data_IF_729610319808
#
_entry.id   IF_729610319808
#
_cell.length_a   1.000
_cell.length_b   1.000
_cell.length_c   1.000
_cell.angle_alpha   90.00
_cell.angle_beta   90.00
_cell.angle_gamma   90.00
#
_symmetry.space_group_name_H-M   'P 1'
#
loop_
_entity.id
_entity.type
_entity.pdbx_description
1 polymer ?
#
# COMPACT_ATOMS: atom_id res chain seq x y z
N UNK A 1 -5.60 23.38 -52.58
CA UNK A 1 -5.77 22.23 -54.37
C UNK A 1 -5.66 21.21 -53.85
N UNK A 2 -6.17 19.71 -53.96
CA UNK A 2 -6.17 18.37 -53.63
C UNK A 2 -6.07 18.01 -55.38
N UNK A 3 -5.26 17.12 -55.76
CA UNK A 3 -5.73 15.41 -55.06
C UNK A 3 -4.66 14.27 -54.74
N UNK A 4 -5.10 13.34 -54.23
CA UNK A 4 -5.42 12.35 -54.15
C UNK A 4 -4.47 11.14 -55.48
N UNK A 5 -3.82 10.31 -54.82
CA UNK A 5 -3.79 8.90 -55.26
C UNK A 5 -3.88 7.86 -54.46
N UNK A 6 -4.60 7.20 -54.24
CA UNK A 6 -4.51 5.82 -53.37
C UNK A 6 -4.25 4.70 -54.56
N UNK A 7 -3.75 3.49 -54.11
CA UNK A 7 -3.47 2.62 -54.53
C UNK A 7 -3.41 1.37 -53.25
N UNK A 8 -4.96 0.28 -53.47
CA UNK A 8 -4.64 -0.75 -52.76
C UNK A 8 -4.75 -1.72 -54.24
N UNK A 9 -4.20 -3.07 -53.57
CA UNK A 9 -4.43 -4.58 -54.11
C UNK A 9 -3.21 -5.47 -53.99
N UNK A 10 -3.04 -6.63 -53.64
CA UNK A 10 -4.24 -7.43 -53.07
C UNK A 10 -2.98 -8.79 -52.90
N UNK A 11 -3.41 -9.86 -52.17
CA UNK A 11 -3.87 -11.11 -51.14
C UNK A 11 -2.55 -11.92 -52.57
N UNK A 12 -1.53 -12.46 -51.73
CA UNK A 12 -2.17 -14.02 -52.26
C UNK A 12 -2.20 -15.24 -50.80
N UNK A 13 -3.03 -16.00 -51.05
CA UNK A 13 -3.66 -17.41 -50.45
C UNK A 13 -3.06 -18.54 -50.51
N UNK A 14 -2.36 -19.13 -49.63
CA UNK A 14 -2.04 -20.77 -49.68
C UNK A 14 -2.52 -21.66 -48.28
N UNK A 15 -3.79 -22.41 -48.98
CA UNK A 15 -4.27 -22.66 -48.24
C UNK A 15 -3.81 -24.07 -49.20
N UNK A 16 -3.60 -25.43 -48.22
CA UNK A 16 -3.64 -26.80 -48.50
C UNK A 16 -3.98 -27.49 -46.85
N UNK A 17 -4.91 -28.13 -46.70
CA UNK A 17 -5.53 -29.47 -47.33
C UNK A 17 -5.39 -30.34 -46.58
N UNK A 18 -6.18 -31.05 -45.47
CA UNK A 18 -6.95 -32.06 -45.25
C UNK A 18 -6.72 -33.52 -44.71
N UNK A 19 -6.24 -33.69 -43.62
CA UNK A 19 -6.90 -35.09 -42.77
C UNK A 19 -8.02 -36.28 -43.70
N UNK A 20 -7.86 -37.33 -42.57
CA UNK A 20 -7.88 -37.92 -41.61
C UNK A 20 -7.32 -39.29 -41.03
N UNK A 21 -7.13 -40.08 -39.91
CA UNK A 21 -7.19 -41.27 -39.83
C UNK A 21 -7.39 -41.56 -38.28
N UNK A 22 -8.63 -42.38 -37.96
CA UNK A 22 -9.18 -42.42 -37.14
C UNK A 22 -8.66 -44.03 -37.11
N UNK A 23 -8.62 -44.22 -35.79
CA UNK A 23 -8.48 -45.58 -35.44
C UNK A 23 -8.32 -45.94 -33.49
N UNK A 24 -9.25 -46.85 -33.22
CA UNK A 24 -9.81 -46.88 -31.68
C UNK A 24 -9.04 -48.07 -31.29
N UNK A 25 -8.13 -48.00 -30.12
CA UNK A 25 -7.56 -49.10 -29.40
C UNK A 25 -7.44 -48.84 -27.81
N UNK A 26 -8.50 -49.16 -27.56
CA UNK A 26 -8.52 -49.48 -25.78
C UNK A 26 -7.68 -50.57 -25.34
N UNK A 27 -6.83 -50.25 -24.17
CA UNK A 27 -6.39 -50.70 -23.25
C UNK A 27 -6.26 -50.64 -21.95
N UNK A 28 -6.99 -51.11 -20.84
CA UNK A 28 -6.85 -50.72 -19.82
C UNK A 28 -6.01 -50.85 -18.81
N UNK A 29 -5.22 -50.01 -17.62
CA UNK A 29 -4.89 -50.62 -16.23
C UNK A 29 -4.47 -49.55 -16.04
N UNK A 30 -5.10 -49.30 -14.90
CA UNK A 30 -4.66 -48.34 -13.27
C UNK A 30 -3.48 -47.47 -13.02
N UNK A 31 -4.18 -46.49 -12.80
CA UNK A 31 -3.27 -45.56 -12.07
C UNK A 31 -3.58 -45.38 -10.54
N UNK A 32 -2.79 -45.37 -9.57
CA UNK A 32 -3.34 -45.25 -8.00
C UNK A 32 -4.08 -43.55 -7.78
N UNK A 33 -5.10 -43.56 -7.01
CA UNK A 33 -5.12 -42.44 -6.20
C UNK A 33 -4.47 -42.05 -5.72
N UNK A 34 -3.83 -40.94 -5.49
CA UNK A 34 -3.24 -40.53 -4.23
C UNK A 34 -3.90 -38.70 -4.16
N UNK A 35 -5.14 -39.03 -3.57
CA UNK A 35 -5.21 -37.74 -2.54
C UNK A 35 -4.22 -37.29 -1.91
N UNK A 36 -3.70 -35.98 -2.17
CA UNK A 36 -3.14 -34.51 -1.29
C UNK A 36 -4.15 -33.83 -1.47
N UNK A 37 -3.96 -33.44 0.09
CA UNK A 37 -4.86 -32.50 0.61
C UNK A 37 -3.87 -30.95 -0.18
N UNK A 38 -4.25 -30.24 -0.59
CA UNK A 38 -3.64 -28.88 -0.76
C UNK A 38 -3.60 -28.33 0.79
N UNK A 39 -2.65 -28.88 1.87
CA UNK A 39 -2.80 -27.96 2.88
C UNK A 39 -2.00 -26.31 1.73
N UNK A 40 -2.62 -25.38 2.66
CA UNK A 40 -1.98 -23.92 2.70
C UNK A 40 -0.48 -24.12 2.93
N UNK A 41 0.04 -23.44 2.21
CA UNK A 41 1.40 -23.15 2.18
C UNK A 41 1.48 -21.41 2.16
N UNK A 42 1.32 -20.98 3.50
CA UNK A 42 1.72 -19.82 3.83
C UNK A 42 3.74 -19.90 3.25
N UNK A 43 4.47 -19.08 2.55
CA UNK A 43 5.82 -18.84 2.50
C UNK A 43 6.79 -18.38 3.63
N UNK A 44 6.36 -18.96 4.62
CA UNK A 44 7.17 -18.10 5.89
C UNK A 44 8.47 -18.18 5.37
N UNK A 45 9.32 -17.14 5.18
CA UNK A 45 10.59 -17.08 5.13
C UNK A 45 11.06 -17.12 6.35
N UNK A 46 12.01 -17.98 6.29
CA UNK A 46 12.69 -18.75 7.49
C UNK A 46 14.02 -18.33 7.12
N UNK A 47 15.10 -17.77 7.57
CA UNK A 47 16.64 -17.71 8.16
C UNK A 47 17.48 -17.90 6.84
N UNK A 48 17.29 -17.57 5.68
CA UNK A 48 18.25 -17.35 4.60
C UNK A 48 18.62 -15.71 3.75
N UNK A 49 18.39 -14.80 4.00
CA UNK A 49 18.78 -13.70 3.92
C UNK A 49 20.07 -13.22 4.65
N UNK A 50 21.22 -13.82 3.22
CA UNK A 50 22.51 -13.91 3.56
C UNK A 50 22.94 -13.36 2.95
N UNK A 51 24.20 -12.39 3.39
CA UNK A 51 24.91 -11.45 2.65
C UNK A 51 26.34 -11.58 2.41
N UNK A 52 26.80 -12.14 1.07
CA UNK A 52 27.66 -12.77 0.53
C UNK A 52 27.86 -12.12 -0.61
N UNK A 53 29.66 -11.86 -0.97
CA UNK A 53 30.38 -11.13 -2.28
C UNK A 53 30.57 -11.93 -2.73
N UNK A 54 30.71 -11.22 -3.90
CA UNK A 54 30.46 -11.00 -5.40
C UNK A 54 28.86 -11.42 -5.19
N UNK A 55 27.86 -10.44 -4.93
CA UNK A 55 26.47 -10.45 -5.44
C UNK A 55 26.07 -10.36 -6.57
N UNK A 56 25.56 -11.01 -7.57
CA UNK A 56 25.12 -10.97 -8.95
C UNK A 56 23.23 -11.39 -8.94
N UNK A 57 23.00 -10.26 -9.36
CA UNK A 57 21.57 -10.42 -8.98
C UNK A 57 20.72 -9.64 -10.31
N UNK A 58 19.38 -9.91 -11.23
CA UNK A 58 18.66 -9.34 -11.74
C UNK A 58 17.82 -8.03 -10.97
N UNK A 59 17.73 -6.93 -11.44
CA UNK A 59 16.85 -5.95 -11.45
C UNK A 59 15.64 -6.14 -12.14
N UNK A 60 14.24 -4.93 -11.38
CA UNK A 60 13.39 -5.34 -12.36
C UNK A 60 13.10 -4.72 -13.35
N UNK A 61 14.61 -3.83 -13.96
CA UNK A 61 14.64 -3.72 -15.11
C UNK A 61 15.40 -4.52 -15.81
N UNK A 62 15.46 -6.06 -15.94
CA UNK A 62 16.06 -6.74 -16.06
C UNK A 62 17.87 -6.79 -16.54
N UNK A 63 18.29 -5.77 -15.75
CA UNK A 63 19.50 -5.69 -15.45
C UNK A 63 20.35 -6.50 -14.94
N UNK A 64 21.70 -7.17 -15.67
CA UNK A 64 22.52 -7.82 -14.07
C UNK A 64 23.16 -6.84 -13.20
N UNK A 65 23.13 -6.77 -12.30
CA UNK A 65 23.51 -5.98 -11.29
C UNK A 65 24.63 -6.71 -10.65
N UNK A 66 26.45 -6.28 -10.17
CA UNK A 66 26.91 -6.87 -9.83
C UNK A 66 27.32 -5.92 -8.88
N UNK A 67 27.60 -6.60 -7.40
CA UNK A 67 27.94 -5.72 -5.97
C UNK A 67 29.31 -6.78 -5.79
N UNK A 68 30.56 -6.08 -5.81
CA UNK A 68 31.62 -6.73 -5.85
C UNK A 68 31.71 -7.17 -4.23
N UNK A 69 31.42 -6.14 -3.21
CA UNK A 69 32.16 -6.20 -1.83
C UNK A 69 30.82 -5.42 -1.10
N UNK A 70 30.64 -5.69 -0.09
CA UNK A 70 29.92 -5.03 1.05
C UNK A 70 29.92 -3.61 0.68
N UNK A 71 28.98 -2.78 0.53
CA UNK A 71 28.91 -1.11 0.42
C UNK A 71 29.19 -0.73 1.57
N UNK A 72 29.78 0.85 1.45
CA UNK A 72 30.15 1.72 2.30
C UNK A 72 29.38 2.63 2.42
N UNK A 73 29.21 3.28 1.12
CA UNK A 73 28.59 4.38 0.61
C UNK A 73 26.77 4.13 0.04
N UNK A 74 25.74 4.09 0.43
CA UNK A 74 24.66 4.10 0.24
C UNK A 74 24.00 5.49 -0.39
N UNK A 75 23.50 5.63 -1.85
CA UNK A 75 22.37 6.28 -2.01
C UNK A 75 21.05 5.78 -1.96
N UNK A 76 20.07 6.00 -1.29
CA UNK A 76 18.45 5.39 -1.55
C UNK A 76 17.79 6.58 -2.10
N UNK A 77 17.25 6.31 -3.70
CA UNK A 77 17.28 7.04 -4.40
C UNK A 77 15.65 7.39 -4.30
N UNK A 78 14.44 6.84 -3.18
CA UNK A 78 13.14 7.31 -3.14
C UNK A 78 12.90 7.33 -1.65
N UNK A 79 12.03 7.76 -1.06
CA UNK A 79 11.78 7.80 0.21
C UNK A 79 11.06 6.39 0.83
N UNK A 80 10.92 5.33 0.19
CA UNK A 80 10.48 3.60 0.60
C UNK A 80 11.84 3.29 1.05
N UNK A 81 12.70 4.06 -0.20
CA UNK A 81 14.22 3.15 -0.16
C UNK A 81 14.93 3.36 1.24
N UNK A 82 14.55 4.93 1.56
CA UNK A 82 15.01 5.59 2.33
C UNK A 82 14.97 4.61 4.24
N UNK A 83 13.41 4.84 4.37
CA UNK A 83 13.11 4.48 5.11
C UNK A 83 13.29 3.02 5.53
N UNK A 84 13.36 2.12 4.36
CA UNK A 84 13.47 0.71 4.40
C UNK A 84 15.07 0.68 4.97
N UNK A 85 16.19 1.18 4.12
CA UNK A 85 17.75 1.16 4.77
C UNK A 85 17.38 1.42 6.28
N UNK A 86 16.60 2.51 6.78
CA UNK A 86 16.84 3.03 8.02
C UNK A 86 16.32 2.22 8.80
N UNK A 87 15.42 1.39 8.95
CA UNK A 87 14.53 0.27 9.64
C UNK A 87 15.60 -1.01 10.11
N UNK A 88 16.10 -1.30 8.53
CA UNK A 88 17.18 -2.23 8.65
C UNK A 88 18.32 -2.07 9.40
N UNK A 89 18.70 -0.77 10.29
CA UNK A 89 19.75 -0.72 10.73
C UNK A 89 21.28 -0.08 9.69
N UNK A 90 20.70 0.26 8.82
CA UNK A 90 21.52 0.52 7.45
C UNK A 90 21.81 2.02 7.29
N UNK A 91 21.23 3.20 7.93
CA UNK A 91 21.31 4.53 8.38
C UNK A 91 22.83 4.92 8.20
N UNK A 92 23.34 4.57 8.90
CA UNK A 92 24.89 5.01 8.82
C UNK A 92 25.52 5.03 7.64
N UNK A 93 25.17 4.14 6.74
CA UNK A 93 25.97 3.65 5.15
C UNK A 93 25.24 4.74 4.29
N UNK A 94 24.46 5.02 4.54
CA UNK A 94 23.27 6.26 3.95
C UNK A 94 23.98 7.44 3.43
N UNK A 95 24.55 8.17 2.20
CA UNK A 95 25.37 9.31 2.14
C UNK A 95 24.06 9.92 0.97
N UNK A 96 23.67 9.70 0.64
CA UNK A 96 22.50 9.91 -0.06
C UNK A 96 20.90 9.85 -0.04
N UNK A 97 20.07 10.79 0.16
CA UNK A 97 18.53 10.41 0.19
C UNK A 97 17.49 11.52 -0.10
N UNK A 98 16.51 11.63 -0.38
CA UNK A 98 15.79 12.88 -0.22
C UNK A 98 15.89 13.21 0.89
N UNK A 99 15.59 14.55 1.66
CA UNK A 99 15.57 15.10 2.74
C UNK A 99 14.07 16.47 2.51
N UNK A 100 13.05 15.67 2.69
CA UNK A 100 12.36 16.94 3.28
C UNK A 100 10.76 15.98 3.67
N UNK A 101 9.24 16.44 3.25
CA UNK A 101 8.50 16.55 4.36
C UNK A 101 8.41 14.84 3.98
N UNK A 102 8.35 14.27 2.88
CA UNK A 102 8.27 12.65 2.38
C UNK A 102 9.39 11.70 3.44
N UNK A 103 10.15 12.20 4.44
CA UNK A 103 11.25 11.92 4.80
C UNK A 103 11.48 12.09 6.22
N UNK A 104 10.96 13.45 7.01
CA UNK A 104 10.37 13.96 7.80
C UNK A 104 10.53 13.39 8.93
N UNK A 105 10.19 12.03 8.83
CA UNK A 105 9.35 10.98 10.16
C UNK A 105 10.80 10.18 10.59
N UNK A 106 11.80 10.50 9.63
CA UNK A 106 13.10 9.71 9.45
C UNK A 106 13.99 11.05 10.45
N UNK A 107 14.71 10.33 11.38
CA UNK A 107 15.49 10.98 12.20
C UNK A 107 17.19 11.42 11.39
N UNK A 108 16.93 11.76 10.41
CA UNK A 108 17.91 12.16 9.12
C UNK A 108 18.90 12.39 9.98
N UNK A 109 20.06 12.34 10.02
CA UNK A 109 21.25 12.85 10.52
C UNK A 109 22.21 13.52 9.85
N UNK A 110 22.91 14.69 9.93
CA UNK A 110 23.71 15.26 9.24
C UNK A 110 24.58 14.89 8.60
N UNK A 111 25.22 13.54 8.38
CA UNK A 111 25.71 13.22 7.56
C UNK A 111 25.09 12.30 5.55
N UNK A 112 24.01 12.74 5.57
CA UNK A 112 22.95 12.92 4.61
C UNK A 112 23.09 13.80 3.45
N UNK A 113 23.05 13.70 2.55
CA UNK A 113 22.91 14.75 1.41
C UNK A 113 21.76 15.04 0.49
N UNK A 114 20.62 15.66 0.69
CA UNK A 114 19.48 16.15 0.26
C UNK A 114 19.79 15.60 -1.34
N UNK A 115 19.49 14.77 -2.34
CA UNK A 115 19.80 14.85 -3.90
C UNK A 115 18.51 14.75 -4.41
N UNK A 116 17.49 15.55 -3.40
CA UNK A 116 16.48 16.74 -4.79
C UNK A 116 16.78 17.63 -5.15
N UNK A 117 16.18 18.31 -6.57
CA UNK A 117 15.93 19.65 -6.59
C UNK A 117 15.16 20.31 -5.92
N UNK A 118 14.99 21.52 -6.05
CA UNK A 118 14.28 22.92 -5.86
C UNK A 118 12.99 22.13 -5.33
N UNK A 119 12.57 21.40 -6.07
CA UNK A 119 10.96 20.84 -5.80
C UNK A 119 10.95 19.90 -4.77
N UNK A 120 11.50 19.22 -4.11
CA UNK A 120 11.76 18.46 -3.03
C UNK A 120 11.70 17.10 -3.57
N UNK A 121 11.69 16.57 -4.94
CA UNK A 121 11.05 15.64 -5.41
C UNK A 121 11.79 14.70 -6.36
N UNK A 122 12.12 15.86 -7.13
CA UNK A 122 12.78 15.24 -8.06
C UNK A 122 13.91 14.84 -8.10
N UNK A 123 14.94 13.85 -8.43
CA UNK A 123 16.15 13.79 -8.22
C UNK A 123 17.58 14.61 -8.72
N UNK A 124 18.17 14.77 -8.79
CA UNK A 124 19.47 15.53 -8.97
C UNK A 124 20.64 14.66 -9.45
N UNK A 125 20.48 14.41 -10.64
CA UNK A 125 21.22 13.22 -10.78
C UNK A 125 22.70 13.34 -10.95
N UNK A 126 23.13 14.65 -10.97
CA UNK A 126 24.38 15.16 -10.55
C UNK A 126 25.08 15.10 -9.08
N UNK A 127 24.15 15.38 -8.41
CA UNK A 127 24.04 15.84 -7.30
C UNK A 127 24.26 13.95 -6.69
N UNK A 128 23.29 12.95 -7.09
CA UNK A 128 24.12 11.70 -6.35
C UNK A 128 25.40 11.03 -7.61
N UNK A 129 25.69 11.47 -8.40
CA UNK A 129 27.23 11.26 -8.71
C UNK A 129 28.17 12.04 -8.19
N UNK A 130 27.96 13.29 -7.62
CA UNK A 130 29.08 13.48 -6.75
C UNK A 130 29.49 12.93 -5.30
N UNK A 131 28.35 11.77 -5.26
CA UNK A 131 28.18 11.55 -4.15
C UNK A 131 29.62 10.00 -4.04
N UNK A 132 29.60 9.51 -5.68
CA UNK A 132 30.47 8.31 -5.44
C UNK A 132 30.61 7.48 -4.71
N UNK A 133 28.68 6.83 -4.95
CA UNK A 133 28.48 5.64 -3.83
C UNK A 133 28.73 4.50 -4.55
N UNK A 134 28.72 3.33 -3.74
CA UNK A 134 29.31 2.12 -4.07
C UNK A 134 28.02 1.25 -4.59
N UNK A 135 26.55 1.43 -4.00
CA UNK A 135 25.24 1.14 -4.64
C UNK A 135 24.44 2.45 -4.52
N UNK A 136 23.31 2.38 -5.62
CA UNK A 136 22.37 3.20 -5.15
C UNK A 136 21.24 2.37 -5.30
N UNK A 137 20.53 2.30 -4.52
CA UNK A 137 19.35 1.64 -4.43
C UNK A 137 18.10 2.17 -5.25
N UNK A 138 17.23 2.18 -5.53
CA UNK A 138 16.10 2.78 -6.38
C UNK A 138 14.76 1.66 -6.78
N UNK A 139 13.52 2.21 -5.88
CA UNK A 139 12.11 1.46 -5.95
C UNK A 139 12.10 1.88 -8.03
N UNK A 140 11.06 1.07 -8.01
CA UNK A 140 11.09 1.19 -9.36
C UNK A 140 10.11 2.50 -10.51
N UNK A 141 9.50 2.79 -9.58
CA UNK A 141 8.89 4.45 -9.44
C UNK A 141 10.29 5.32 -9.78
N UNK A 142 11.17 5.21 -9.15
CA UNK A 142 12.23 5.88 -9.93
C UNK A 142 12.31 6.21 -12.16
N UNK A 143 12.09 4.68 -11.96
CA UNK A 143 11.81 5.09 -13.42
C UNK A 143 10.86 6.13 -14.36
N UNK A 144 9.93 6.38 -13.49
CA UNK A 144 9.31 7.93 -13.82
C UNK A 144 10.20 8.79 -14.01
N UNK A 145 11.33 9.02 -13.89
CA UNK A 145 11.88 10.28 -14.31
C UNK A 145 12.68 9.94 -15.35
N UNK A 146 12.31 10.38 -16.67
CA UNK A 146 12.95 9.71 -17.98
C UNK A 146 14.62 10.12 -17.98
N UNK A 147 15.06 9.19 -17.63
CA UNK A 147 16.43 8.80 -18.28
C UNK A 147 17.33 8.89 -16.85
N UNK A 148 16.52 9.20 -15.67
CA UNK A 148 17.66 9.19 -14.72
C UNK A 148 18.46 7.76 -14.29
N UNK A 149 17.78 6.59 -14.43
CA UNK A 149 18.87 5.78 -14.18
C UNK A 149 19.68 4.92 -15.17
N UNK A 150 19.51 5.68 -16.97
CA UNK A 150 20.25 5.28 -17.64
C UNK A 150 21.62 6.39 -17.36
N UNK A 151 20.96 7.96 -17.05
CA UNK A 151 21.66 8.41 -16.56
C UNK A 151 23.23 8.46 -15.57
N UNK A 152 22.45 7.72 -14.09
CA UNK A 152 23.63 7.07 -13.20
C UNK A 152 24.49 6.07 -13.30
N UNK A 153 23.59 4.89 -14.36
CA UNK A 153 24.29 3.67 -14.52
C UNK A 153 25.31 4.03 -15.87
N UNK A 154 24.97 4.05 -17.25
CA UNK A 154 25.15 4.00 -18.18
C UNK A 154 26.66 5.30 -18.82
N UNK A 155 26.34 6.68 -18.32
CA UNK A 155 26.58 7.76 -18.51
C UNK A 155 27.65 7.55 -17.20
N UNK A 156 27.32 7.65 -15.81
CA UNK A 156 28.51 8.07 -14.77
C UNK A 156 29.07 6.79 -14.86
N UNK A 157 28.49 5.36 -14.56
CA UNK A 157 29.24 4.23 -14.38
C UNK A 157 28.84 3.82 -13.06
N UNK A 158 27.72 4.35 -12.16
CA UNK A 158 27.42 3.91 -11.00
C UNK A 158 27.02 2.86 -11.34
N UNK A 159 26.73 2.11 -9.96
CA UNK A 159 26.13 0.35 -9.72
C UNK A 159 24.64 1.18 -9.17
N UNK A 160 24.03 0.73 -10.19
CA UNK A 160 22.40 1.01 -9.48
C UNK A 160 21.71 -0.32 -9.60
N UNK A 161 21.19 -0.42 -8.44
CA UNK A 161 19.49 -1.79 -8.44
C UNK A 161 18.36 -1.29 -8.42
N UNK A 162 17.74 -1.46 -9.32
CA UNK A 162 16.28 -1.22 -9.23
C UNK A 162 15.24 -2.16 -8.76
N UNK A 163 14.56 -1.88 -7.51
CA UNK A 163 13.72 -2.83 -7.03
C UNK A 163 12.83 -2.82 -7.36
N UNK A 164 11.73 -3.86 -7.49
CA UNK A 164 9.97 -3.71 -8.16
C UNK A 164 9.41 -3.44 -7.04
N UNK A 165 8.15 -2.35 -7.32
CA UNK A 165 7.49 -1.59 -7.04
C UNK A 165 6.48 -3.07 -6.15
N UNK A 166 6.46 -2.39 -4.72
CA UNK A 166 5.44 -2.85 -4.09
C UNK A 166 4.19 -2.72 -4.20
N UNK A 167 3.21 -4.00 -4.38
CA UNK A 167 1.90 -3.79 -4.36
C UNK A 167 1.07 -4.62 -3.30
N UNK A 168 1.97 -5.26 -2.63
CA UNK A 168 1.26 -5.64 -0.84
C UNK A 168 2.39 -5.75 0.08
N UNK A 169 1.78 -6.23 1.17
CA UNK A 169 2.98 -5.81 2.41
C UNK A 169 3.70 -7.46 1.88
N UNK A 170 3.15 -8.46 1.92
CA UNK A 170 4.51 -9.34 1.29
C UNK A 170 5.58 -8.42 0.12
N UNK A 171 5.20 -7.77 -0.59
CA UNK A 171 6.46 -7.73 -1.40
C UNK A 171 7.19 -6.82 -0.64
N UNK A 172 6.45 -5.77 0.11
CA UNK A 172 7.34 -4.90 1.17
C UNK A 172 8.59 -5.99 1.69
N UNK A 173 7.81 -7.06 2.25
CA UNK A 173 8.58 -8.10 2.89
C UNK A 173 9.61 -8.39 2.45
N UNK A 174 9.41 -8.93 1.29
CA UNK A 174 10.45 -8.93 0.13
C UNK A 174 11.88 -7.95 -0.44
N UNK A 175 10.92 -6.67 -0.46
CA UNK A 175 11.91 -5.67 -0.69
C UNK A 175 12.89 -5.41 0.20
N UNK A 176 12.33 -5.70 1.65
CA UNK A 176 13.40 -5.56 2.83
C UNK A 176 14.73 -6.51 2.85
N UNK A 177 13.75 -7.82 2.72
CA UNK A 177 14.97 -8.83 2.41
C UNK A 177 16.42 -8.47 1.72
N UNK A 178 15.56 -8.06 0.55
CA UNK A 178 16.38 -7.84 -0.64
C UNK A 178 17.28 -6.38 -0.47
N UNK A 179 17.11 -5.68 0.03
CA UNK A 179 17.68 -4.61 0.24
C UNK A 179 18.78 -4.56 1.46
N UNK A 180 18.25 -5.84 2.27
CA UNK A 180 19.30 -5.72 3.26
C UNK A 180 20.62 -6.82 2.53
N UNK A 181 20.00 -7.64 1.64
CA UNK A 181 21.52 -8.32 0.67
C UNK A 181 22.41 -7.36 -0.01
N UNK A 182 21.28 -5.86 -0.51
CA UNK A 182 22.30 -5.34 -1.29
C UNK A 182 22.80 -4.70 -0.45
N UNK A 183 22.39 -3.72 0.54
CA UNK A 183 23.44 -3.09 1.57
C UNK A 183 24.55 -4.51 2.47
N UNK A 184 24.22 -4.60 2.82
CA UNK A 184 24.79 -5.75 3.56
C UNK A 184 24.39 -5.93 5.06
N UNK A 185 23.30 -5.52 5.15
CA UNK A 185 22.71 -5.33 6.42
C UNK A 185 21.52 -6.87 6.17
N UNK A 186 22.09 -7.78 6.19
CA UNK A 186 21.09 -9.11 6.05
C UNK A 186 20.36 -9.28 7.51
N UNK A 187 21.29 -9.41 8.98
CA UNK A 187 20.86 -9.47 10.21
C UNK A 187 19.24 -8.54 10.09
N UNK A 188 20.15 -7.49 9.84
CA UNK A 188 19.13 -6.33 10.62
C UNK A 188 17.77 -6.21 9.49
N UNK A 189 17.94 -6.66 8.20
CA UNK A 189 16.54 -7.38 7.65
C UNK A 189 15.71 -8.38 7.56
N UNK A 190 16.39 -9.14 8.34
CA UNK A 190 15.71 -10.31 8.99
C UNK A 190 15.32 -9.61 10.18
N UNK A 191 15.89 -9.52 11.48
CA UNK A 191 15.28 -8.78 12.57
C UNK A 191 13.81 -8.13 12.25
N UNK A 192 13.99 -7.07 11.21
CA UNK A 192 13.34 -6.26 10.71
C UNK A 192 11.98 -7.10 10.69
N UNK A 193 12.06 -7.58 9.36
CA UNK A 193 10.98 -8.98 8.66
C UNK A 193 10.11 -9.65 9.81
N UNK A 194 10.70 -10.14 11.02
CA UNK A 194 10.59 -10.95 12.17
C UNK A 194 9.67 -10.03 12.49
N UNK A 195 10.10 -8.58 13.32
CA UNK A 195 9.22 -7.65 13.79
C UNK A 195 7.96 -7.04 12.62
N UNK A 196 7.69 -7.28 11.33
CA UNK A 196 6.57 -7.08 10.89
C UNK A 196 5.62 -7.79 10.96
N UNK A 197 6.32 -9.33 10.86
CA UNK A 197 5.45 -10.40 10.88
C UNK A 197 5.07 -10.71 12.48
N UNK A 198 5.59 -10.26 13.26
CA UNK A 198 4.73 -10.37 14.52
C UNK A 198 4.03 -9.16 15.39
N UNK A 199 4.44 -8.13 14.39
CA UNK A 199 3.06 -6.99 14.72
C UNK A 199 1.81 -6.89 13.74
N UNK A 200 2.09 -7.57 12.88
CA UNK A 200 0.74 -7.65 11.73
C UNK A 200 -0.19 -9.10 12.50
N UNK A 201 0.30 -10.05 12.95
CA UNK A 201 -0.36 -11.24 13.78
C UNK A 201 -0.62 -10.62 15.25
N UNK A 202 -0.12 -9.67 15.81
CA UNK A 202 -0.45 -9.00 17.05
C UNK A 202 -1.57 -7.97 16.15
N UNK A 203 -1.74 -7.38 15.43
CA UNK A 203 -2.55 -6.36 15.02
C UNK A 203 -3.66 -6.99 14.26
N UNK A 204 -4.24 -8.39 14.04
CA UNK A 204 -5.03 -9.14 13.38
C UNK A 204 -6.65 -9.19 14.51
N UNK A 205 -7.35 -7.93 13.80
CA UNK A 205 -8.73 -7.82 14.76
C UNK A 205 -9.39 -8.79 15.17
N UNK A 206 -9.87 -8.82 16.61
CA UNK A 206 -10.55 -9.89 16.56
C UNK A 206 -12.04 -9.78 16.54
N UNK A 207 -12.40 -9.33 15.58
CA UNK A 207 -14.09 -9.16 15.06
C UNK A 207 -14.90 -10.29 14.25
N UNK A 208 -15.98 -10.38 14.66
CA UNK A 208 -17.02 -11.43 13.89
C UNK A 208 -17.72 -10.74 12.41
N UNK A 209 -17.73 -9.76 12.04
CA UNK A 209 -18.49 -8.84 10.80
C UNK A 209 -17.12 -7.75 10.46
N UNK A 210 -16.56 -7.99 8.97
CA UNK A 210 -15.34 -7.07 8.76
C UNK A 210 -16.18 -5.55 8.47
N UNK A 211 -15.93 -4.47 8.77
CA UNK A 211 -16.66 -2.62 8.69
C UNK A 211 -16.15 -3.05 6.67
N UNK A 212 -16.88 -2.39 6.25
CA UNK A 212 -16.73 -1.79 4.90
C UNK A 212 -16.20 -0.46 4.68
N UNK A 213 -15.17 -0.23 4.02
CA UNK A 213 -14.05 0.87 3.90
C UNK A 213 -14.56 1.42 2.35
N UNK A 214 -13.99 2.88 2.31
CA UNK A 214 -14.42 3.51 1.37
C UNK A 214 -12.84 4.44 1.18
N UNK A 215 -11.53 3.59 0.45
CA UNK A 215 -10.41 5.00 0.51
C UNK A 215 -10.93 5.74 -0.67
N UNK A 216 -11.03 7.50 0.03
CA UNK A 216 -11.16 8.70 -0.39
C UNK A 216 -9.54 9.23 -0.62
N UNK A 217 -9.33 9.20 -2.61
CA UNK A 217 -8.29 9.99 -3.09
C UNK A 217 -8.21 11.11 -3.25
N UNK A 218 -9.55 11.43 -4.05
CA UNK A 218 -10.13 13.06 -4.77
C UNK A 218 -11.63 12.68 -4.84
N UNK A 219 -12.08 14.00 -4.88
CA UNK A 219 -13.48 14.61 -5.27
C UNK A 219 -14.25 13.45 -6.52
N UNK A 220 -13.20 13.36 -7.51
CA UNK A 220 -14.06 12.33 -8.40
C UNK A 220 -13.66 11.19 -8.36
N UNK A 221 -13.90 10.36 -7.22
CA UNK A 221 -13.91 9.31 -6.91
C UNK A 221 -12.57 8.35 -6.83
N UNK A 222 -11.64 8.91 -7.55
CA UNK A 222 -10.42 7.91 -7.26
C UNK A 222 -10.17 7.27 -6.02
N UNK A 223 -9.90 5.44 -5.99
CA UNK A 223 -9.69 4.58 -5.07
C UNK A 223 -8.88 4.05 -5.29
N UNK A 224 -8.69 2.70 -4.38
CA UNK A 224 -7.32 1.93 -4.62
C UNK A 224 -8.28 0.83 -4.72
N UNK A 225 -8.27 -0.14 -5.55
CA UNK A 225 -8.78 -1.54 -5.41
C UNK A 225 -7.88 -3.15 -5.12
N UNK A 226 -8.39 -3.92 -5.65
CA UNK A 226 -7.53 -5.05 -5.48
C UNK A 226 -6.25 -5.36 -6.40
N UNK A 227 -4.82 -5.56 -5.87
CA UNK A 227 -3.59 -5.70 -6.28
C UNK A 227 -3.15 -4.49 -6.23
N UNK A 228 -3.76 -3.54 -5.26
CA UNK A 228 -2.64 -2.63 -5.14
C UNK A 228 -2.51 -2.14 -3.39
N UNK A 229 -0.98 -2.00 -3.03
CA UNK A 229 -0.54 -2.20 -1.81
C UNK A 229 -1.92 -1.48 -0.67
N UNK A 230 -1.88 -0.15 -1.00
CA UNK A 230 -3.53 0.34 -0.18
C UNK A 230 -4.70 -0.51 0.37
N UNK A 231 -5.27 -1.45 -1.09
CA UNK A 231 -6.38 -2.43 -0.53
C UNK A 231 -6.03 -3.65 0.32
N UNK A 232 -4.50 -4.33 -0.34
CA UNK A 232 -3.90 -5.38 0.88
C UNK A 232 -3.62 -4.29 2.37
N UNK A 233 -3.16 -3.41 2.89
CA UNK A 233 -3.36 -2.84 4.07
C UNK A 233 -4.88 -2.51 4.32
N UNK A 234 -5.40 -2.31 3.44
CA UNK A 234 -6.74 -1.71 4.53
C UNK A 234 -7.75 -4.01 4.82
N UNK A 235 -7.38 -4.70 4.10
CA UNK A 235 -7.59 -5.78 4.29
C UNK A 235 -6.74 -6.67 5.37
N UNK A 236 -5.79 -6.33 5.53
CA UNK A 236 -4.80 -6.81 6.93
C UNK A 236 -5.62 -6.07 8.16
N UNK A 237 -6.08 -5.14 8.10
CA UNK A 237 -6.40 -4.32 9.01
C UNK A 237 -8.20 -4.85 9.36
N UNK A 238 -8.70 -5.95 8.85
CA UNK A 238 -9.73 -6.04 9.07
C UNK A 238 -10.82 -5.25 8.43
N UNK A 239 -10.63 -4.65 6.96
CA UNK A 239 -11.67 -3.99 6.68
C UNK A 239 -11.79 -4.30 5.05
N UNK A 240 -13.50 -4.90 4.51
CA UNK A 240 -14.07 -4.90 3.72
C UNK A 240 -13.61 -3.98 2.53
N UNK A 241 -12.90 -4.15 1.55
CA UNK A 241 -12.98 -2.62 0.42
C UNK A 241 -13.82 -2.66 -0.51
N UNK A 242 -14.98 -1.43 -0.22
CA UNK A 242 -16.07 -1.25 -1.03
C UNK A 242 -15.60 -1.53 -2.91
N UNK A 243 -14.10 -1.35 -3.02
CA UNK A 243 -13.67 -0.55 -4.50
C UNK A 243 -13.69 -2.78 -5.38
N UNK A 244 -13.24 -3.60 -4.01
CA UNK A 244 -13.51 -4.60 -4.86
C UNK A 244 -14.93 -5.02 -5.57
N UNK A 245 -15.66 -5.22 -4.96
CA UNK A 245 -17.27 -5.14 -5.58
C UNK A 245 -17.33 -4.25 -6.18
N UNK A 246 -16.85 -3.12 -6.53
CA UNK A 246 -17.56 -2.13 -7.85
C UNK A 246 -16.31 -2.86 -9.08
N UNK A 247 -15.49 -3.18 -9.01
CA UNK A 247 -14.38 -3.68 -10.00
C UNK A 247 -13.83 -3.02 -10.08
N UNK A 248 -13.00 -2.11 -9.19
CA UNK A 248 -12.05 -1.90 -9.14
C UNK A 248 -10.93 -2.29 -9.21
N UNK A 249 -9.72 -2.29 -10.14
CA UNK A 249 -8.48 -3.02 -10.24
C UNK A 249 -7.31 -2.42 -9.84
N UNK A 250 -6.53 -1.92 -9.22
CA UNK A 250 -5.34 -1.26 -9.02
C UNK A 250 -5.74 -0.23 -8.38
N UNK A 251 -5.33 0.66 -9.42
CA UNK A 251 -6.36 2.26 -9.12
C UNK A 251 -7.46 2.63 -10.32
N UNK A 252 -8.44 3.25 -9.54
CA UNK A 252 -9.22 3.56 -10.60
C UNK A 252 -10.71 4.35 -9.89
N UNK A 253 -11.37 4.95 -10.47
CA UNK A 253 -12.59 5.69 -10.07
C UNK A 253 -13.85 4.71 -10.08
N UNK A 254 -14.57 5.02 -8.45
CA UNK A 254 -15.40 4.65 -8.56
C UNK A 254 -16.79 5.47 -8.23
N UNK A 255 -17.81 5.31 -9.25
CA UNK A 255 -18.79 5.52 -9.47
C UNK A 255 -19.53 5.82 -8.26
N UNK A 256 -20.13 7.46 -7.85
CA UNK A 256 -20.60 7.66 -6.22
C UNK A 256 -21.70 7.51 -6.35
N UNK A 257 -22.73 7.11 -7.52
CA UNK A 257 -24.00 6.53 -6.79
C UNK A 257 -23.19 4.88 -6.66
N UNK A 258 -22.36 4.19 -6.85
CA UNK A 258 -22.07 3.07 -6.47
C UNK A 258 -21.61 3.41 -5.23
N UNK A 259 -21.05 4.33 -4.46
CA UNK A 259 -20.37 4.44 -3.37
C UNK A 259 -21.45 4.71 -1.92
N UNK A 260 -22.48 5.32 -2.67
CA UNK A 260 -23.89 5.55 -2.18
C UNK A 260 -24.82 4.34 -1.71
N UNK A 261 -24.63 3.61 -2.51
CA UNK A 261 -25.80 1.97 -2.99
C UNK A 261 -24.61 1.47 -1.75
N UNK A 262 -23.60 1.54 -1.78
CA UNK A 262 -22.99 0.73 -0.77
C UNK A 262 -22.55 0.80 0.74
N UNK A 263 -22.88 2.22 0.93
CA UNK A 263 -22.72 2.67 2.38
C UNK A 263 -22.68 2.76 3.31
N UNK A 264 -21.23 2.56 2.81
CA UNK A 264 -19.59 2.08 3.71
C UNK A 264 -19.56 2.42 5.11
N UNK A 265 -18.89 1.85 5.73
CA UNK A 265 -19.51 1.86 7.65
C UNK A 265 -18.07 3.11 7.99
N UNK A 266 -17.22 3.18 6.96
CA UNK A 266 -16.03 3.71 7.34
C UNK A 266 -15.70 5.09 5.88
N UNK A 267 -15.34 5.76 5.61
CA UNK A 267 -14.40 6.33 5.14
C UNK A 267 -12.83 6.83 5.40
N UNK A 268 -12.12 6.77 4.77
CA UNK A 268 -10.31 6.39 4.92
C UNK A 268 -9.88 7.27 4.08
N UNK A 269 -9.24 7.80 4.58
CA UNK A 269 -8.63 9.11 3.47
C UNK A 269 -6.70 9.10 4.08
N UNK A 270 -6.16 9.91 3.33
CA UNK A 270 -5.20 10.60 3.76
C UNK A 270 -4.95 11.56 4.03
N UNK A 271 -3.62 12.27 5.25
CA UNK A 271 -4.02 13.13 6.05
C UNK A 271 -3.61 14.13 5.77
N UNK A 272 -3.17 14.31 4.57
CA UNK A 272 -2.36 15.81 3.80
C UNK A 272 -3.69 16.34 3.36
N UNK A 273 -5.10 15.74 3.84
CA UNK A 273 -6.17 17.11 3.02
C UNK A 273 -6.31 16.75 4.75
N UNK A 274 -7.31 18.05 5.27
CA UNK A 274 -8.01 18.40 6.65
C UNK A 274 -8.88 17.88 6.53
N UNK A 275 -9.65 17.20 5.52
CA UNK A 275 -10.87 16.64 5.08
C UNK A 275 -11.51 15.79 4.40
N UNK A 276 -11.70 14.61 3.95
CA UNK A 276 -11.94 13.57 3.13
C UNK A 276 -12.62 14.28 1.55
N UNK A 277 -11.08 13.89 0.83
CA UNK A 277 -12.35 14.57 -0.09
C UNK A 277 -12.88 13.56 -0.98
N UNK A 278 -14.09 13.53 -0.49
CA UNK A 278 -15.43 12.78 -1.27
C UNK A 278 -16.06 13.61 -2.21
N UNK A 279 -16.60 12.79 -3.44
CA UNK A 279 -18.02 13.25 -4.52
C UNK A 279 -18.88 14.03 -3.71
N UNK A 280 -19.53 15.05 -3.74
CA UNK A 280 -20.76 15.76 -2.98
C UNK A 280 -21.67 14.52 -3.23
N UNK A 281 -21.97 13.46 -3.42
CA UNK A 281 -23.14 12.39 -4.24
C UNK A 281 -22.73 11.24 -2.29
N UNK A 282 -21.14 11.63 -2.04
CA UNK A 282 -21.11 10.51 -1.30
C UNK A 282 -21.57 10.74 0.67
N UNK A 283 -21.49 12.58 0.31
CA UNK A 283 -21.92 13.27 1.39
C UNK A 283 -23.33 12.70 1.95
N UNK A 284 -24.66 11.99 0.93
CA UNK A 284 -25.37 11.01 1.86
C UNK A 284 -25.23 9.74 2.24
N UNK A 285 -24.22 9.23 2.48
CA UNK A 285 -23.58 7.86 3.33
C UNK A 285 -23.41 7.95 4.61
N UNK A 286 -23.82 6.92 4.89
CA UNK A 286 -23.79 6.68 6.74
C UNK A 286 -22.77 7.34 7.56
N UNK A 287 -21.37 7.18 6.98
CA UNK A 287 -20.40 7.21 7.26
C UNK A 287 -20.04 9.00 7.09
N UNK A 288 -20.77 9.16 6.11
CA UNK A 288 -20.36 11.06 5.92
C UNK A 288 -21.26 12.00 6.90
N UNK A 289 -22.46 11.39 6.56
CA UNK A 289 -23.01 11.77 7.94
C UNK A 289 -23.33 11.94 9.49
N UNK A 290 -22.88 10.37 9.64
CA UNK A 290 -22.11 10.67 11.10
C UNK A 290 -20.30 10.94 11.29
N UNK A 291 -19.61 11.11 10.12
CA UNK A 291 -18.46 11.81 10.00
C UNK A 291 -17.56 10.69 10.55
N UNK A 292 -17.72 9.19 10.34
CA UNK A 292 -17.02 7.97 10.51
C UNK A 292 -15.61 8.33 9.64
N UNK A 293 -14.45 9.37 9.47
CA UNK A 293 -13.76 9.44 9.05
C UNK A 293 -12.60 8.93 9.84
N UNK A 294 -11.40 8.15 9.08
CA UNK A 294 -10.34 7.48 9.54
C UNK A 294 -9.12 8.18 8.80
N UNK A 295 -8.50 9.43 9.11
CA UNK A 295 -6.83 9.68 7.96
C UNK A 295 -6.33 8.72 8.79
N UNK A 296 -5.25 8.49 7.70
CA UNK A 296 -4.59 7.67 7.62
C UNK A 296 -2.93 8.63 7.02
N UNK A 297 -1.68 7.92 7.55
CA UNK A 297 -0.51 8.81 7.15
C UNK A 297 -0.25 8.36 6.06
N UNK A 298 -0.15 9.93 5.13
CA UNK A 298 -0.30 9.69 3.67
C UNK A 298 1.17 9.10 2.86
N UNK A 299 2.44 9.66 4.47
CA UNK A 299 3.83 9.04 3.83
C UNK A 299 3.45 7.64 3.99
N UNK A 300 3.07 6.98 4.83
CA UNK A 300 3.24 5.53 4.89
C UNK A 300 2.44 4.80 3.80
N UNK A 301 1.45 5.46 3.78
CA UNK A 301 0.30 4.57 2.52
C UNK A 301 0.47 5.06 1.31
N UNK A 302 1.68 5.69 0.64
CA UNK A 302 2.22 6.25 -0.43
C UNK A 302 3.86 5.71 -0.59
N UNK A 303 4.09 5.02 0.35
CA UNK A 303 5.40 4.66 0.39
C UNK A 303 5.64 3.23 0.83
N UNK A 304 5.53 2.18 0.27
CA UNK A 304 5.53 1.07 1.31
C UNK A 304 6.84 0.63 1.52
N UNK A 305 6.60 0.55 2.44
CA UNK A 305 8.08 0.45 3.58
C UNK A 305 7.34 -0.22 5.01
N UNK A 306 8.65 -0.64 5.16
CA UNK A 306 8.02 -1.58 7.15
C UNK A 306 7.70 -0.70 8.03
N UNK A 307 7.33 0.53 7.68
CA UNK A 307 6.46 1.48 8.58
C UNK A 307 5.01 1.05 8.85
N UNK A 308 4.88 0.54 7.61
CA UNK A 308 3.47 0.13 6.89
C UNK A 308 2.72 -0.39 7.96
N UNK A 309 2.94 -1.31 9.39
CA UNK A 309 2.79 -1.80 10.01
C UNK A 309 2.40 -0.59 10.80
N UNK A 310 2.56 0.23 11.01
CA UNK A 310 1.90 1.11 12.19
C UNK A 310 0.45 1.66 11.57
N UNK A 311 0.40 2.08 10.32
CA UNK A 311 -0.89 2.43 10.00
C UNK A 311 -1.85 0.81 9.77
N UNK A 312 -1.39 -0.37 10.01
CA UNK A 312 -2.19 -1.67 9.67
C UNK A 312 -2.72 -1.88 11.63
N UNK A 313 -2.04 -1.74 12.15
CA UNK A 313 -2.23 -1.45 13.93
C UNK A 313 -3.66 -0.27 14.06
N UNK A 314 -2.82 0.84 13.85
CA UNK A 314 -4.04 1.91 13.96
C UNK A 314 -5.25 1.77 12.94
N UNK A 315 -5.58 1.39 12.01
CA UNK A 315 -6.96 0.68 11.21
C UNK A 315 -7.51 -0.59 12.33
N UNK A 316 -6.64 -1.66 12.39
CA UNK A 316 -7.06 -2.54 13.19
C UNK A 316 -8.04 -2.31 14.21
N UNK A 317 -7.39 -1.32 15.15
CA UNK A 317 -8.29 -0.87 16.38
C UNK A 317 -9.10 -0.24 16.11
N UNK A 318 -9.40 0.85 14.95
CA UNK A 318 -10.61 1.47 14.29
C UNK A 318 -11.38 0.60 13.76
N UNK A 319 -11.45 -0.64 13.40
CA UNK A 319 -12.08 -1.85 13.06
C UNK A 319 -12.87 -2.40 14.11
N UNK A 320 -12.17 -2.64 15.04
CA UNK A 320 -12.67 -3.09 16.13
C UNK A 320 -13.77 -2.35 17.08
N UNK A 321 -12.93 -1.16 17.39
CA UNK A 321 -13.65 -0.52 17.92
C UNK A 321 -15.14 0.13 16.94
N UNK A 322 -15.24 -0.10 15.98
CA UNK A 322 -16.49 0.47 14.99
C UNK A 322 -17.49 -1.30 15.31
N UNK A 323 -17.31 -2.42 15.49
CA UNK A 323 -17.98 -3.75 15.50
C UNK A 323 -18.67 -3.24 17.30
N UNK A 324 -17.31 -2.32 18.26
CA UNK A 324 -18.34 -2.52 19.48
C UNK A 324 -19.17 -1.32 19.56
N UNK A 325 -19.24 -0.55 18.48
CA UNK A 325 -20.45 0.60 18.78
C UNK A 325 -21.53 -0.43 18.20
N UNK A 326 -21.67 -0.94 16.92
CA UNK A 326 -22.61 -1.63 16.16
C UNK A 326 -23.32 -2.53 17.74
N UNK A 327 -22.66 -3.22 17.97
CA UNK A 327 -23.19 -4.58 19.22
C UNK A 327 -23.73 -3.80 19.96
N UNK A 328 -23.44 -2.36 20.47
CA UNK A 328 -23.77 -1.74 21.57
C UNK A 328 -25.23 -1.23 21.31
N UNK A 329 -25.40 -0.82 19.84
CA UNK A 329 -26.79 -0.16 19.10
C UNK A 329 -27.58 -1.27 18.75
N UNK A 330 -27.04 -2.85 19.03
CA UNK A 330 -28.46 -3.74 19.13
C UNK A 330 -28.71 -4.26 20.05
N UNK A 331 -28.12 -4.29 20.82
CA UNK A 331 -27.88 -4.39 22.80
C UNK A 331 -29.53 -3.61 23.23
N UNK A 332 -29.30 -2.01 23.02
CA UNK A 332 -30.34 -0.99 23.29
C UNK A 332 -31.55 -1.01 22.68
N UNK A 333 -31.70 -1.71 21.52
CA UNK A 333 -32.88 -1.90 20.88
C UNK A 333 -33.41 -3.29 21.33
N UNK A 334 -32.77 -4.07 21.72
CA UNK A 334 -33.44 -5.14 22.43
C UNK A 334 -33.86 -5.12 23.95
N UNK A 335 -33.36 -3.97 24.73
CA UNK A 335 -33.83 -3.76 26.15
C UNK A 335 -35.36 -3.03 25.83
N UNK A 336 -36.03 -2.47 25.06
CA UNK A 336 -37.40 -2.00 25.19
C UNK A 336 -38.52 -3.18 24.74
N UNK A 337 -38.33 -4.02 24.90
CA UNK A 337 -39.59 -5.26 24.69
C UNK A 337 -39.69 -5.96 26.36
N UNK A 338 -40.09 -4.93 27.31
CA UNK A 338 -40.11 -5.44 28.47
C UNK A 338 -41.75 -4.88 29.29
N UNK A 339 -42.94 -5.02 28.70
CA UNK A 339 -44.09 -5.53 29.44
C UNK A 339 -44.55 -4.28 30.04
N UNK A 340 -46.60 -3.76 29.35
CA UNK A 340 -47.21 -3.53 29.83
C UNK A 340 -47.65 -2.17 29.90
N UNK A 341 -48.41 -1.81 28.64
CA UNK A 341 -49.66 -1.32 28.44
C UNK A 341 -50.51 -0.64 30.17
N UNK A 342 -50.99 1.12 29.40
CA UNK A 342 -52.09 1.28 29.68
C UNK A 342 -52.10 2.66 29.22
N UNK A 343 -53.18 3.06 28.68
CA UNK A 343 -53.19 4.44 28.06
C UNK A 343 -53.98 5.86 28.84
N UNK A 344 -52.95 6.93 28.76
CA UNK A 344 -52.85 8.26 28.95
C UNK A 344 -54.90 9.11 29.56
N UNK A 345 -54.80 9.64 31.32
CA UNK A 345 -55.15 10.71 30.67
C UNK A 345 -54.34 12.02 32.14
N UNK A 346 -54.09 12.98 31.44
CA UNK A 346 -54.31 14.57 32.27
C UNK A 346 -52.96 14.98 32.79
N UNK A 347 -52.89 16.49 32.19
CA UNK A 347 -52.18 17.15 33.21
C UNK A 347 -50.68 16.99 33.62
N UNK A 348 -49.76 17.90 33.48
CA UNK A 348 -49.38 18.63 33.39
C UNK A 348 -48.24 19.34 34.02
N UNK A 349 -46.96 19.52 33.52
CA UNK A 349 -46.34 21.04 33.97
C UNK A 349 -44.87 20.99 33.22
N UNK A 350 -44.44 21.47 32.79
CA UNK A 350 -42.95 21.94 31.88
C UNK A 350 -41.94 21.25 33.22
N UNK A 351 -40.63 20.77 32.90
CA UNK A 351 -39.27 21.41 33.21
C UNK A 351 -38.17 21.22 32.30
N UNK A 352 -37.76 22.41 32.08
CA UNK A 352 -36.22 22.19 31.18
C UNK A 352 -35.46 22.28 31.87
N UNK A 353 -34.04 22.16 31.34
CA UNK A 353 -32.83 22.04 31.92
C UNK A 353 -32.04 20.82 31.18
N UNK A 354 -30.53 21.22 30.82
CA UNK A 354 -29.86 22.19 30.40
C UNK A 354 -28.66 20.94 29.46
N UNK A 355 -28.37 21.39 28.42
CA UNK A 355 -27.31 21.14 28.06
C UNK A 355 -26.08 22.10 28.27
N UNK A 356 -25.12 21.10 28.45
CA UNK A 356 -23.91 21.76 28.75
C UNK A 356 -22.66 21.54 28.06
N UNK A 357 -22.41 22.35 27.15
CA UNK A 357 -21.18 22.19 26.15
C UNK A 357 -19.99 23.13 26.98
N UNK A 358 -18.91 21.95 27.29
CA UNK A 358 -17.62 21.93 27.81
C UNK A 358 -16.76 22.34 26.62
N UNK A 359 -16.75 23.21 25.97
CA UNK A 359 -15.77 23.81 25.14
C UNK A 359 -14.21 24.24 25.83
N UNK A 360 -13.13 23.33 25.81
CA UNK A 360 -11.71 23.80 26.64
C UNK A 360 -11.05 24.16 25.39
N UNK A 361 -11.10 25.42 25.01
CA UNK A 361 -10.15 26.40 23.99
C UNK A 361 -8.71 26.11 24.94
N UNK A 362 -7.13 25.62 24.49
CA UNK A 362 -5.94 26.08 24.72
C UNK A 362 -5.65 27.13 24.34
N UNK A 363 -5.44 28.07 24.62
CA UNK A 363 -4.87 29.35 24.23
C UNK A 363 -3.70 30.23 24.81
N UNK A 364 -2.31 29.60 24.67
CA UNK A 364 -1.56 30.61 25.17
C UNK A 364 -0.48 31.26 24.67
N UNK A 365 -0.47 32.61 24.54
CA UNK A 365 0.25 33.73 23.85
C UNK A 365 1.51 34.34 24.40
N UNK A 366 2.30 34.05 23.75
CA UNK A 366 3.95 34.93 23.27
C UNK A 366 4.05 36.18 24.77
N UNK A 367 5.31 35.64 25.09
CA UNK A 367 6.34 36.47 25.73
C UNK A 367 7.49 36.49 25.09
#
# INVERSE_FOLDING_TARGET
MRPIAALVVAVFVATAAFAPAAAAGATTHATPETSTSAGDVTPSIQDDTVCEYPLEMTDATGETVTIDEEPEEVVALQPSDAQTTYEIGAQEQVVGMPIGEFTDYLDVEDHATDITEDDGVTTDAEQVIDLDPDVVVADETALSQEGLIDQLRDEADLTVFVVEDANSIDDVTENVALTGQLVGECEGATDTVEEMDDRLEDAEPDIDESPTAYFAMDEEGYTAGPGSFNHDVLEAAGFENIAEDAGVEEWGEIDPEMVVEADPDVIIYPDYQDEPPIPDAVEATTAAEEENFVPVNDNLMNQPGPMIVETVEDLADEAEAHESDAEGADDADDADDGDESEPIPGFGVPAAVAAALLAVGFLVRFR
#
